data_IF_209520135021
#
_entry.id   IF_209520135021
#
_cell.length_a   1.000
_cell.length_b   1.000
_cell.length_c   1.000
_cell.angle_alpha   90.00
_cell.angle_beta   90.00
_cell.angle_gamma   90.00
#
_symmetry.space_group_name_H-M   'P 1'
#
loop_
_entity.id
_entity.type
_entity.pdbx_description
1 polymer ?
#
# COMPACT_ATOMS: atom_id res chain seq x y z
N UNK A 1 12.06 -11.62 -2.84
CA UNK A 1 10.72 -11.28 -1.89
C UNK A 1 10.09 -10.20 -2.59
N UNK A 2 8.43 -10.69 -2.43
CA UNK A 2 7.52 -10.18 -2.69
C UNK A 2 6.95 -8.86 -2.13
N UNK A 3 6.03 -8.36 -2.98
CA UNK A 3 5.65 -6.76 -2.28
C UNK A 3 4.59 -6.95 -0.98
N UNK A 4 3.96 -8.16 -0.75
CA UNK A 4 3.28 -8.59 0.13
C UNK A 4 4.29 -8.83 1.59
N UNK A 5 5.18 -9.51 1.01
CA UNK A 5 6.30 -10.25 2.02
C UNK A 5 7.14 -8.92 2.53
N UNK A 6 7.32 -8.08 1.34
CA UNK A 6 7.65 -6.23 2.31
C UNK A 6 6.58 -6.11 3.23
N UNK A 7 5.70 -5.67 2.61
CA UNK A 7 4.43 -4.91 3.62
C UNK A 7 4.47 -5.74 4.45
N UNK A 8 4.32 -6.87 4.76
CA UNK A 8 4.35 -7.32 6.09
C UNK A 8 5.63 -7.37 6.83
N UNK A 9 6.82 -7.29 6.54
CA UNK A 9 7.87 -7.04 6.87
C UNK A 9 7.94 -5.70 7.78
N UNK A 10 7.37 -4.94 6.70
CA UNK A 10 7.21 -3.18 7.40
C UNK A 10 5.98 -2.94 8.31
N UNK A 11 4.81 -3.43 8.17
CA UNK A 11 3.73 -3.01 9.25
C UNK A 11 4.66 -3.08 10.55
N UNK A 12 4.84 -4.45 11.33
CA UNK A 12 5.28 -4.00 12.83
C UNK A 12 6.00 -2.81 13.54
N UNK A 13 6.46 -2.53 12.51
CA UNK A 13 7.31 -1.15 13.30
C UNK A 13 7.70 -0.45 11.75
N UNK A 14 6.99 0.16 10.73
CA UNK A 14 7.10 0.78 10.16
C UNK A 14 8.07 1.95 9.77
N UNK A 15 8.43 2.84 11.06
CA UNK A 15 9.34 4.06 11.61
C UNK A 15 10.74 3.04 11.34
N UNK A 16 11.18 1.62 11.22
CA UNK A 16 12.14 1.52 11.00
C UNK A 16 12.88 1.21 9.62
N UNK A 17 11.72 1.33 9.07
CA UNK A 17 12.11 1.19 7.46
C UNK A 17 12.06 2.54 6.85
N UNK A 18 10.91 3.64 6.93
CA UNK A 18 10.69 4.59 6.54
C UNK A 18 10.46 5.85 7.41
N UNK A 19 11.21 6.38 8.94
CA UNK A 19 11.36 7.04 9.05
C UNK A 19 10.34 7.66 9.93
N UNK A 20 9.19 7.88 9.48
CA UNK A 20 8.10 8.62 9.65
C UNK A 20 6.72 8.03 9.59
N UNK A 21 6.07 7.70 10.25
CA UNK A 21 4.20 7.46 9.95
C UNK A 21 3.70 8.55 8.76
N UNK A 22 4.48 8.05 7.82
CA UNK A 22 4.01 8.65 6.62
C UNK A 22 3.41 8.22 5.02
N UNK A 23 2.33 8.08 4.56
CA UNK A 23 1.81 7.04 3.67
C UNK A 23 3.00 7.68 2.31
N UNK A 24 3.41 8.56 2.27
CA UNK A 24 4.56 9.09 1.01
C UNK A 24 5.11 8.20 1.39
N UNK A 25 6.43 8.16 2.54
CA UNK A 25 7.62 7.42 2.74
C UNK A 25 7.54 5.91 2.26
N UNK A 26 6.00 5.70 2.89
CA UNK A 26 5.80 3.96 2.43
C UNK A 26 5.88 3.77 1.14
N UNK A 27 5.01 4.79 -0.09
CA UNK A 27 5.09 4.74 -1.48
C UNK A 27 6.34 4.15 -1.87
N UNK A 28 7.39 5.78 -1.40
CA UNK A 28 8.65 5.82 -1.87
C UNK A 28 9.66 4.79 -1.43
N UNK A 29 9.27 4.25 -0.36
CA UNK A 29 9.60 2.73 0.01
C UNK A 29 9.73 2.16 -1.25
N UNK A 30 8.55 1.62 -1.05
CA UNK A 30 8.24 0.60 -1.86
C UNK A 30 8.40 0.59 -3.01
N UNK A 31 8.63 1.87 -3.97
CA UNK A 31 8.78 2.53 -5.13
C UNK A 31 10.42 2.01 -5.16
N UNK A 32 10.96 2.53 -4.82
CA UNK A 32 12.74 2.08 -4.61
C UNK A 32 12.99 0.89 -4.31
N UNK A 33 12.16 0.06 -3.58
CA UNK A 33 12.45 -1.19 -3.41
C UNK A 33 12.04 -2.04 -4.79
N UNK A 34 10.86 -1.66 -5.40
CA UNK A 34 10.60 -1.98 -6.58
C UNK A 34 11.45 -1.99 -7.94
N UNK A 35 12.18 -0.67 -7.92
CA UNK A 35 13.27 -0.41 -8.69
C UNK A 35 14.41 -1.02 -8.81
N UNK A 36 14.87 -1.75 -7.74
CA UNK A 36 15.99 -1.58 -7.21
C UNK A 36 16.62 -2.97 -8.08
N UNK A 37 16.10 -4.05 -8.73
CA UNK A 37 16.35 -5.23 -9.50
C UNK A 37 15.39 -5.29 -10.82
N UNK A 38 15.70 -4.38 -12.02
CA UNK A 38 14.93 -4.94 -12.87
C UNK A 38 14.74 -6.75 -13.72
N UNK A 39 15.57 -7.27 -13.17
CA UNK A 39 16.01 -8.62 -13.22
C UNK A 39 15.22 -9.54 -12.31
N UNK A 40 14.59 -8.69 -11.07
CA UNK A 40 13.49 -9.50 -10.31
C UNK A 40 12.63 -9.47 -10.84
N UNK A 41 11.06 -10.33 -11.15
CA UNK A 41 10.23 -10.01 -11.21
C UNK A 41 9.09 -10.06 -10.51
N UNK A 42 9.53 -9.01 -9.67
CA UNK A 42 8.63 -8.20 -8.56
C UNK A 42 7.78 -7.61 -9.13
N UNK A 43 6.42 -8.10 -9.22
CA UNK A 43 5.58 -7.69 -9.44
C UNK A 43 4.73 -6.44 -8.28
N UNK A 44 4.64 -5.17 -8.47
CA UNK A 44 3.88 -4.23 -7.56
C UNK A 44 2.50 -3.93 -8.02
N UNK A 45 1.77 -5.18 -8.84
CA UNK A 45 0.44 -4.30 -9.60
C UNK A 45 -0.53 -4.56 -8.28
N UNK A 46 -0.60 -5.53 -7.85
CA UNK A 46 -1.06 -5.53 -6.48
C UNK A 46 -2.03 -4.58 -5.60
N UNK A 47 -1.02 -3.17 -5.90
CA UNK A 47 -0.83 -2.21 -5.30
C UNK A 47 -1.27 -1.12 -6.43
N UNK A 48 -0.62 -1.11 -7.18
CA UNK A 48 -0.66 0.35 -8.30
C UNK A 48 -1.84 -0.63 -9.02
N UNK A 49 -2.41 -1.56 -9.20
CA UNK A 49 -3.63 -2.36 -10.20
C UNK A 49 -4.39 -2.19 -9.08
N UNK A 50 -4.54 -3.72 -8.73
CA UNK A 50 -5.52 -4.35 -7.83
C UNK A 50 -6.27 -3.66 -6.66
N UNK A 51 -5.14 -3.26 -5.57
CA UNK A 51 -5.66 -2.74 -4.48
C UNK A 51 -6.14 -0.82 -4.94
N UNK A 52 -4.84 -0.45 -5.86
CA UNK A 52 -5.72 0.65 -6.63
C UNK A 52 -7.32 0.88 -6.93
N UNK A 53 -7.76 -0.17 -7.66
CA UNK A 53 -8.79 -0.34 -8.31
C UNK A 53 -10.35 -0.44 -7.26
N UNK A 54 -9.38 -1.58 -6.39
CA UNK A 54 -10.60 -1.28 -5.31
C UNK A 54 -10.52 -0.76 -4.29
N UNK A 55 -10.09 0.59 -4.12
CA UNK A 55 -10.13 1.56 -3.41
C UNK A 55 -11.13 2.41 -3.92
N UNK A 56 -10.34 3.13 -5.47
CA UNK A 56 -11.41 3.35 -6.07
C UNK A 56 -12.79 3.37 -6.26
N UNK A 57 -13.22 2.11 -6.27
CA UNK A 57 -14.74 1.11 -6.09
C UNK A 57 -14.69 1.71 -5.00
N UNK A 58 -14.30 1.59 -3.71
CA UNK A 58 -14.89 1.17 -2.42
C UNK A 58 -15.22 2.83 -1.84
N UNK A 59 -15.14 3.80 -2.94
CA UNK A 59 -14.84 4.99 -2.18
C UNK A 59 -15.85 6.03 -3.42
N UNK A 60 -16.19 5.31 -4.28
CA UNK A 60 -17.02 5.94 -5.65
C UNK A 60 -15.74 6.97 -6.30
N UNK A 61 -14.65 6.77 -6.73
CA UNK A 61 -13.99 7.88 -7.41
C UNK A 61 -13.18 7.59 -7.87
N UNK A 62 -13.25 8.45 -8.80
CA UNK A 62 -12.75 8.81 -10.68
C UNK A 62 -12.12 9.41 -11.20
N UNK A 63 -10.81 9.98 -10.09
CA UNK A 63 -9.77 10.58 -10.36
C UNK A 63 -8.46 9.77 -10.41
N UNK A 64 -7.56 10.57 -11.46
CA UNK A 64 -6.03 9.93 -11.58
C UNK A 64 -5.06 9.52 -10.51
N UNK A 65 -5.57 10.18 -9.61
CA UNK A 65 -4.44 9.56 -8.00
C UNK A 65 -3.85 8.54 -7.71
N UNK A 66 -2.88 8.34 -7.47
CA UNK A 66 -2.03 6.89 -6.43
C UNK A 66 -2.91 6.70 -5.49
N UNK A 67 -2.83 4.93 -5.06
CA UNK A 67 -3.24 4.79 -4.06
C UNK A 67 -2.89 5.60 -2.50
N UNK A 68 -1.99 5.54 -2.45
CA UNK A 68 -1.43 6.83 -1.30
C UNK A 68 -2.26 7.82 -1.22
N UNK A 69 -2.04 8.65 -2.18
CA UNK A 69 -2.64 10.30 -2.70
C UNK A 69 -4.63 10.07 -2.19
N UNK A 70 -5.28 9.05 -2.64
CA UNK A 70 -6.59 8.29 -2.01
C UNK A 70 -6.67 8.19 -0.86
N UNK A 71 -5.74 7.12 -0.34
CA UNK A 71 -5.41 7.33 0.93
C UNK A 71 -5.35 9.05 1.97
N UNK A 72 -4.82 9.41 1.49
CA UNK A 72 -4.31 10.64 1.99
C UNK A 72 -5.50 11.76 2.27
N UNK A 73 -6.52 11.57 1.01
CA UNK A 73 -7.34 12.41 0.08
C UNK A 73 -8.28 11.84 1.59
N UNK A 74 -8.62 10.41 1.99
CA UNK A 74 -9.98 10.19 2.42
C UNK A 74 -9.65 10.17 4.36
N UNK A 75 -8.10 10.14 4.68
CA UNK A 75 -8.41 9.84 5.95
C UNK A 75 -7.34 11.76 6.62
N UNK A 76 -7.09 12.23 5.39
CA UNK A 76 -6.30 14.28 5.74
C UNK A 76 -5.03 14.14 6.50
N UNK A 77 -4.73 13.58 6.98
CA UNK A 77 -3.54 13.23 7.59
C UNK A 77 -2.35 12.10 6.94
N UNK A 78 -1.52 11.82 6.96
CA UNK A 78 -0.61 10.73 5.89
C UNK A 78 -0.09 9.31 7.24
N UNK A 79 -0.21 9.88 8.62
CA UNK A 79 -0.11 9.04 9.66
C UNK A 79 -1.41 8.39 9.70
N UNK A 80 -2.65 9.04 9.80
CA UNK A 80 -3.94 7.88 9.94
C UNK A 80 -3.51 7.24 8.10
N UNK A 81 -3.52 8.02 7.33
CA UNK A 81 -3.30 7.48 6.03
C UNK A 81 -2.77 6.22 5.82
N UNK A 82 -1.73 6.32 6.48
CA UNK A 82 -0.58 4.94 6.73
C UNK A 82 -1.32 3.58 7.50
N UNK A 83 -2.08 3.96 8.85
CA UNK A 83 -2.56 3.06 9.55
C UNK A 83 -3.67 2.54 8.98
N UNK A 84 -4.48 3.26 8.06
CA UNK A 84 -5.62 2.93 7.28
C UNK A 84 -4.99 2.26 5.98
N UNK A 85 -3.72 2.31 5.30
CA UNK A 85 -3.13 1.37 4.53
C UNK A 85 -3.06 -0.04 4.49
N UNK A 86 -2.61 -0.16 6.16
CA UNK A 86 -2.42 -1.69 6.39
C UNK A 86 -3.77 -2.06 6.81
N UNK A 87 -4.70 -1.56 7.50
CA UNK A 87 -6.09 -1.89 7.27
C UNK A 87 -7.16 -2.26 6.41
N UNK A 88 -6.75 -1.67 5.11
CA UNK A 88 -7.73 -1.67 3.99
C UNK A 88 -7.21 -2.83 3.31
N UNK A 89 -5.96 -2.68 3.22
CA UNK A 89 -4.83 -3.67 2.62
C UNK A 89 -5.31 -5.02 3.10
N UNK A 90 -5.23 -5.05 4.26
CA UNK A 90 -6.00 -6.61 4.65
C UNK A 90 -7.81 -6.82 4.46
N UNK A 91 -8.59 -5.72 4.65
CA UNK A 91 -9.89 -6.57 4.04
C UNK A 91 -9.77 -5.70 2.51
N UNK A 92 -8.76 -5.66 1.86
CA UNK A 92 -8.90 -5.88 -0.04
C UNK A 92 -8.32 -7.41 0.19
N UNK A 93 -7.06 -8.32 0.51
CA UNK A 93 -6.54 -9.38 0.61
C UNK A 93 -7.73 -10.35 1.10
N UNK A 94 -8.32 -10.16 2.14
CA UNK A 94 -9.43 -10.98 2.62
C UNK A 94 -10.53 -10.92 1.82
N UNK A 95 -11.20 -10.12 0.93
CA UNK A 95 -11.72 -10.16 -0.09
C UNK A 95 -12.13 -10.48 -1.44
N UNK A 96 -10.21 -10.28 -2.04
CA UNK A 96 -10.31 -10.56 -3.29
C UNK A 96 -9.58 -12.35 -3.34
N UNK A 97 -8.90 -12.89 -1.93
CA UNK A 97 -8.48 -14.36 -1.94
C UNK A 97 -8.52 -14.98 -0.69
N UNK A 98 -9.96 -14.50 0.32
CA UNK A 98 -10.61 -15.23 1.11
C UNK A 98 -9.70 -15.77 2.37
N UNK A 99 -8.36 -15.09 2.55
CA UNK A 99 -7.96 -15.09 3.70
C UNK A 99 -7.01 -13.89 4.20
N UNK A 100 -6.98 -13.86 5.55
CA UNK A 100 -6.02 -12.57 5.99
C UNK A 100 -4.56 -12.71 5.95
N UNK A 101 -4.05 -11.26 5.48
CA UNK A 101 -2.69 -10.80 5.23
C UNK A 101 -1.87 -11.54 7.33
N UNK A 102 -2.83 -11.00 7.97
CA UNK A 102 -2.35 -10.91 9.54
C UNK A 102 -3.36 -10.69 10.20
#
# INVERSE_FOLDING_TARGET
MTIIELIKLIKPFPILFIRKHSIFNLEVFIDGWYYRDEDEDVKADILYTDFYEWLRKRYNMNDSRGWADILLYIFKTEEEALIQFFILFNIFYKETYGEELW
#
